data_IF_354923386444
#
_entry.id   IF_354923386444
#
_cell.length_a   1.000
_cell.length_b   1.000
_cell.length_c   1.000
_cell.angle_alpha   90.00
_cell.angle_beta   90.00
_cell.angle_gamma   90.00
#
_symmetry.space_group_name_H-M   'P 1'
#
loop_
_entity.id
_entity.type
_entity.pdbx_description
1 polymer ?
#
# COMPACT_ATOMS: atom_id res chain seq x y z
N UNK A 1 -10.24 -11.22 -11.35
CA UNK A 1 -9.97 -12.16 -10.15
C UNK A 1 -9.56 -11.32 -9.40
N UNK A 2 -10.08 -11.46 -8.11
CA UNK A 2 -9.14 -10.38 -6.94
C UNK A 2 -7.94 -10.87 -6.62
N UNK A 3 -6.91 -9.61 -6.47
CA UNK A 3 -5.72 -9.70 -6.40
C UNK A 3 -5.23 -9.05 -4.78
N UNK A 4 -4.36 -9.43 -4.68
CA UNK A 4 -3.16 -8.37 -3.34
C UNK A 4 -2.09 -7.62 -3.53
N UNK A 5 -1.98 -6.61 -3.51
CA UNK A 5 -1.00 -5.41 -3.61
C UNK A 5 -0.33 -5.51 -2.39
N UNK A 6 1.13 -6.11 -2.73
CA UNK A 6 2.09 -6.17 -1.75
C UNK A 6 3.04 -5.37 -2.00
N UNK A 7 3.83 -3.47 -1.28
CA UNK A 7 4.69 -3.17 -1.51
C UNK A 7 5.06 -2.87 -0.38
N UNK A 8 6.75 -2.94 -0.36
CA UNK A 8 7.69 -3.05 0.52
C UNK A 8 8.27 -1.30 0.09
N UNK A 9 8.47 -1.00 1.23
CA UNK A 9 8.75 0.72 1.31
C UNK A 9 9.88 0.45 2.28
N UNK A 10 11.12 1.05 2.31
CA UNK A 10 12.05 0.85 2.83
C UNK A 10 12.04 2.62 3.12
N UNK A 11 12.31 3.65 3.72
CA UNK A 11 11.92 5.15 4.29
C UNK A 11 13.16 5.31 4.89
N UNK A 12 13.33 6.59 5.04
CA UNK A 12 14.35 7.29 6.09
C UNK A 12 13.71 7.49 7.09
N UNK A 13 13.99 6.56 8.66
CA UNK A 13 13.59 7.32 9.79
C UNK A 13 12.88 8.73 10.13
N UNK A 14 13.76 9.80 9.99
CA UNK A 14 12.90 10.79 9.83
C UNK A 14 11.75 11.40 9.20
N UNK A 15 11.55 10.84 8.32
CA UNK A 15 10.46 11.00 7.31
C UNK A 15 9.28 9.72 7.88
N UNK A 16 9.55 8.89 8.54
CA UNK A 16 8.43 7.93 8.97
C UNK A 16 7.17 8.87 9.59
N UNK A 17 7.48 9.44 10.46
CA UNK A 17 6.14 10.25 11.40
C UNK A 17 5.13 11.20 9.82
N UNK A 18 5.77 11.42 8.96
CA UNK A 18 5.72 12.81 7.98
C UNK A 18 4.41 11.35 7.12
N UNK A 19 5.27 10.09 6.64
CA UNK A 19 4.80 9.52 6.22
C UNK A 19 3.23 9.04 6.32
N UNK A 20 3.34 8.71 8.01
CA UNK A 20 2.17 8.04 8.54
C UNK A 20 1.10 9.06 8.62
N UNK A 21 1.55 10.53 8.64
CA UNK A 21 0.46 11.23 8.52
C UNK A 21 -0.21 11.60 7.06
N UNK A 22 0.74 11.16 6.08
CA UNK A 22 0.33 11.86 4.59
C UNK A 22 -0.56 10.59 4.38
N UNK A 23 -0.28 9.11 5.05
CA UNK A 23 -1.41 7.99 4.43
C UNK A 23 -2.32 7.94 5.97
N UNK A 24 -2.41 8.48 6.40
CA UNK A 24 -3.37 8.81 7.62
C UNK A 24 -4.85 9.54 6.95
N UNK A 25 -4.48 10.96 5.95
CA UNK A 25 -4.90 11.78 5.16
C UNK A 25 -5.60 11.40 4.33
N UNK A 26 -4.56 10.16 3.40
CA UNK A 26 -4.87 9.72 2.10
C UNK A 26 -5.26 8.88 2.15
N UNK A 27 -5.66 7.26 2.96
CA UNK A 27 -5.84 5.78 3.40
C UNK A 27 -7.39 6.22 2.65
N UNK A 28 -8.52 7.08 2.91
CA UNK A 28 -9.97 6.96 2.59
C UNK A 28 -9.94 7.09 0.88
N UNK A 29 -9.35 8.59 0.50
CA UNK A 29 -8.93 8.41 -1.19
C UNK A 29 -8.67 6.89 -1.79
N UNK A 30 -7.84 5.95 -1.15
CA UNK A 30 -7.51 4.95 -1.75
C UNK A 30 -7.99 3.79 -1.34
N UNK A 31 -9.05 3.88 -0.70
CA UNK A 31 -10.25 3.02 -0.44
C UNK A 31 -11.32 3.72 -1.28
N UNK A 32 -11.44 4.69 -1.84
CA UNK A 32 -12.43 5.21 -2.60
C UNK A 32 -12.07 5.03 -3.86
N UNK A 33 -10.78 4.67 -4.48
CA UNK A 33 -10.79 4.28 -6.03
C UNK A 33 -11.78 2.96 -6.39
N UNK A 34 -12.48 3.04 -7.93
CA UNK A 34 -12.83 1.97 -8.30
C UNK A 34 -12.31 0.84 -8.24
N UNK A 35 -12.78 -0.75 -7.42
CA UNK A 35 -12.22 -1.54 -7.70
C UNK A 35 -11.42 -1.83 -6.10
N UNK A 36 -11.19 -1.25 -5.22
CA UNK A 36 -10.68 -0.79 -4.18
C UNK A 36 -11.15 -1.71 -3.22
N UNK A 37 -10.81 -2.55 -2.45
CA UNK A 37 -11.32 -3.63 -1.40
C UNK A 37 -11.09 -3.32 0.05
N UNK A 38 -9.71 -3.17 0.14
CA UNK A 38 -8.75 -2.53 1.60
C UNK A 38 -7.70 -2.19 1.21
N UNK A 39 -7.12 -1.10 2.53
CA UNK A 39 -6.09 -1.10 2.44
C UNK A 39 -5.34 -1.21 3.73
N UNK A 40 -4.30 -1.58 3.79
CA UNK A 40 -3.62 -1.88 5.05
C UNK A 40 -2.22 -1.14 5.46
N UNK A 41 -1.82 -0.94 6.00
CA UNK A 41 -0.18 -0.16 6.40
C UNK A 41 -0.01 -0.93 7.46
N UNK A 42 1.31 -1.20 6.96
CA UNK A 42 1.82 -2.31 8.61
C UNK A 42 3.56 -1.58 8.38
N UNK A 43 3.91 -1.72 9.48
CA UNK A 43 5.02 -1.20 9.97
C UNK A 43 5.98 -2.80 10.32
N UNK A 44 7.23 -2.51 10.22
CA UNK A 44 8.32 -3.65 10.47
C UNK A 44 8.33 -3.73 11.98
N UNK A 45 8.28 -4.49 13.20
CA UNK A 45 8.12 -4.28 14.81
C UNK A 45 9.88 -4.14 14.91
N UNK A 46 10.66 -4.46 14.11
CA UNK A 46 11.99 -4.31 13.89
C UNK A 46 13.25 -3.27 13.74
N UNK A 47 12.59 -2.80 12.28
CA UNK A 47 13.27 -1.94 11.42
C UNK A 47 12.45 -0.70 11.52
N UNK A 48 12.78 0.28 12.25
CA UNK A 48 12.65 1.59 11.60
C UNK A 48 12.57 2.03 10.17
N UNK A 49 11.64 2.47 10.05
CA UNK A 49 11.58 3.25 8.73
C UNK A 49 11.45 1.58 7.47
N UNK A 50 10.82 0.72 7.87
CA UNK A 50 10.18 -0.44 7.23
C UNK A 50 9.03 -0.36 7.31
N UNK A 51 8.70 -0.17 5.83
CA UNK A 51 6.98 -0.52 5.97
C UNK A 51 6.15 -1.02 4.67
N UNK A 52 5.05 -1.61 4.88
CA UNK A 52 4.23 -2.34 3.97
C UNK A 52 3.30 -1.56 3.88
N UNK A 53 2.53 -1.74 2.28
CA UNK A 53 1.20 -1.72 2.27
C UNK A 53 0.57 -2.59 1.56
N UNK A 54 -0.54 -2.91 1.97
CA UNK A 54 -1.18 -4.38 1.23
C UNK A 54 -2.50 -3.96 1.13
N UNK A 55 -3.06 -4.43 0.01
CA UNK A 55 -4.20 -3.97 -0.77
C UNK A 55 -5.02 -5.04 -1.62
N UNK A 56 -6.00 -4.81 -1.26
CA UNK A 56 -6.77 -5.36 -2.04
C UNK A 56 -7.55 -4.93 -3.03
N UNK A 57 -7.77 -5.47 -4.14
CA UNK A 57 -8.37 -5.06 -5.72
C UNK A 57 -9.34 -6.20 -6.20
N UNK A 58 -10.33 -5.59 -6.82
CA UNK A 58 -11.18 -6.57 -7.89
C UNK A 58 -10.96 -7.37 -8.99
N UNK A 59 -9.81 -6.19 -9.76
CA UNK A 59 -9.04 -7.19 -11.01
C UNK A 59 -7.34 -5.79 -11.18
N UNK A 60 -6.80 -6.45 -12.04
CA UNK A 60 -5.63 -5.93 -12.66
C UNK A 60 -5.92 -4.49 -12.79
N UNK A 61 -6.76 -4.33 -13.91
CA UNK A 61 -7.30 -3.22 -14.69
C UNK A 61 -7.76 -2.02 -13.39
N UNK A 62 -7.99 -2.56 -12.13
CA UNK A 62 -8.73 -1.49 -11.27
C UNK A 62 -7.40 -0.92 -10.64
N UNK A 63 -6.39 -1.77 -10.08
CA UNK A 63 -5.28 -1.44 -9.97
C UNK A 63 -4.36 -0.41 -10.83
N UNK A 64 -4.43 -0.53 -12.00
CA UNK A 64 -3.43 -0.06 -12.54
C UNK A 64 -4.23 1.23 -13.35
N UNK A 65 -5.29 1.68 -13.26
CA UNK A 65 -6.43 2.68 -13.48
C UNK A 65 -5.96 3.80 -12.37
N UNK A 66 -5.43 3.02 -10.56
CA UNK A 66 -5.43 3.89 -9.95
C UNK A 66 -3.72 4.09 -9.78
N UNK A 67 -3.11 3.30 -10.39
CA UNK A 67 -1.89 3.80 -10.10
C UNK A 67 -1.36 4.62 -11.41
N UNK A 68 -1.84 4.57 -12.90
CA UNK A 68 -2.06 5.23 -13.50
C UNK A 68 -2.58 7.10 -13.54
N UNK A 69 -3.44 6.66 -12.05
CA UNK A 69 -4.33 8.29 -11.95
C UNK A 69 -3.09 9.48 -11.58
N UNK A 70 -3.25 10.52 -11.63
CA UNK A 70 -2.60 11.86 -11.51
C UNK A 70 -1.98 11.89 -10.37
N UNK A 71 -3.24 11.30 -9.01
CA UNK A 71 -2.99 11.51 -7.77
C UNK A 71 -2.36 10.69 -7.11
N UNK A 72 -2.27 9.38 -7.62
CA UNK A 72 -1.10 8.30 -7.29
C UNK A 72 0.36 8.64 -7.80
N UNK A 73 0.24 8.88 -8.74
CA UNK A 73 1.73 9.62 -9.47
C UNK A 73 2.60 11.00 -8.63
N UNK A 74 1.74 11.47 -8.19
CA UNK A 74 2.26 12.69 -7.48
C UNK A 74 2.63 12.25 -6.10
N UNK A 75 1.71 11.48 -5.54
CA UNK A 75 1.83 10.82 -4.11
C UNK A 75 3.32 10.12 -4.00
N UNK A 76 3.40 9.30 -5.49
CA UNK A 76 4.17 8.55 -5.36
C UNK A 76 6.11 9.14 -5.81
N UNK A 77 5.96 10.29 -6.30
CA UNK A 77 6.47 11.01 -6.87
C UNK A 77 7.39 11.90 -5.48
N UNK A 78 6.80 12.25 -4.23
CA UNK A 78 6.68 12.80 -2.91
C UNK A 78 7.65 11.78 -2.26
N UNK A 79 6.84 10.77 -2.10
CA UNK A 79 7.43 9.12 -1.52
C UNK A 79 8.55 9.04 -1.69
N UNK A 80 8.99 8.63 -2.90
CA UNK A 80 9.91 8.07 -3.45
C UNK A 80 11.55 8.79 -3.10
N UNK A 81 11.21 9.81 -2.63
CA UNK A 81 12.64 11.02 -2.62
C UNK A 81 13.29 10.55 -1.07
N UNK A 82 12.44 9.54 -0.28
CA UNK A 82 12.52 9.30 0.98
C UNK A 82 13.07 8.05 0.98
N UNK A 83 13.18 7.16 -0.05
CA UNK A 83 13.60 6.04 -0.29
C UNK A 83 14.67 5.73 0.22
N UNK A 84 15.47 4.75 1.30
CA UNK A 84 17.01 4.52 1.44
C UNK A 84 16.76 2.76 0.75
N UNK A 85 16.14 2.36 0.32
CA UNK A 85 16.08 1.30 -0.15
C UNK A 85 14.97 1.24 -1.78
N UNK A 86 15.43 0.25 -2.73
CA UNK A 86 14.62 0.52 -3.87
C UNK A 86 13.09 -0.41 -3.37
N UNK A 87 12.02 0.32 -3.68
CA UNK A 87 10.58 -0.52 -3.09
C UNK A 87 10.46 -1.45 -3.51
N UNK A 88 10.05 -2.82 -3.16
CA UNK A 88 9.87 -3.93 -4.04
C UNK A 88 8.12 -3.94 -4.07
N UNK A 89 7.88 -4.38 -4.87
CA UNK A 89 5.82 -4.90 -5.12
C UNK A 89 5.85 -5.95 -5.99
N UNK A 90 4.79 -6.61 -4.93
CA UNK A 90 4.42 -7.76 -6.03
C UNK A 90 2.58 -8.09 -5.83
N UNK A 91 2.36 -7.99 -7.39
CA UNK A 91 0.44 -8.11 -7.12
C UNK A 91 0.67 -10.24 -7.28
N UNK A 92 -0.28 -10.76 -6.35
CA UNK A 92 -0.64 -12.07 -5.99
C UNK A 92 -1.92 -11.97 -5.96
N UNK A 93 -1.92 -13.69 -6.37
CA UNK A 93 -3.88 -14.27 -5.75
C UNK A 93 -3.65 -15.12 -4.55
N UNK A 94 -4.39 -14.76 -3.63
CA UNK A 94 -4.97 -15.97 -2.56
C UNK A 94 -5.33 -17.24 -2.96
N UNK A 95 -4.16 -18.41 -2.62
CA UNK A 95 -4.91 -19.43 -2.96
C UNK A 95 -5.87 -19.76 -1.98
N UNK A 96 -5.58 -19.69 -0.64
CA UNK A 96 -6.34 -19.49 0.36
C UNK A 96 -6.80 -18.54 1.35
N UNK A 97 -7.45 -19.06 1.94
CA UNK A 97 -7.74 -17.82 3.46
C UNK A 97 -8.82 -18.22 4.18
N UNK A 98 -8.46 -18.71 5.57
CA UNK A 98 -8.84 -19.18 6.48
C UNK A 98 -9.23 -18.17 7.23
N UNK A 99 -10.67 -18.18 7.61
CA UNK A 99 -11.41 -16.89 8.88
C UNK A 99 -11.29 -17.77 10.00
N UNK A 100 -10.78 -17.31 11.04
CA UNK A 100 -11.40 -17.45 12.23
C UNK A 100 -13.15 -17.49 12.69
N UNK A 101 -13.69 -18.18 12.51
CA UNK A 101 -15.45 -18.17 12.81
C UNK A 101 -15.60 -17.80 14.61
N UNK A 102 -16.15 -16.47 14.75
CA UNK A 102 -16.26 -16.27 16.19
C UNK A 102 -17.47 -17.31 16.57
N UNK A 103 -17.36 -17.76 17.79
CA UNK A 103 -18.29 -18.31 18.40
C UNK A 103 -18.80 -17.96 18.25
#
# INVERSE_FOLDING_TARGET
MKITRLVKLSLSEDYLDTFLESFEKKKQQILSYEGCLTVDLYLDSTNKGLCFTVSNWKSERDLEAYRQSEWFQSTWKEVKQHFTDKPKAWTTHSQETLENQPA
#
